data_IF_731441350659
#
_entry.id   IF_731441350659
#
_cell.length_a   1.000
_cell.length_b   1.000
_cell.length_c   1.000
_cell.angle_alpha   90.00
_cell.angle_beta   90.00
_cell.angle_gamma   90.00
#
_symmetry.space_group_name_H-M   'P 1'
#
loop_
_entity.id
_entity.type
_entity.pdbx_description
1 polymer ?
#
# COMPACT_ATOMS: atom_id res chain seq x y z
N UNK A 1 -38.86 1.28 -26.70
CA UNK A 1 -38.77 2.10 -25.78
C UNK A 1 -38.01 1.64 -24.42
N UNK A 2 -37.32 1.86 -24.19
CA UNK A 2 -36.51 1.69 -22.40
C UNK A 2 -36.51 0.08 -22.18
N UNK A 3 -35.28 0.14 -22.62
CA UNK A 3 -34.53 -0.73 -21.88
C UNK A 3 -34.77 -0.79 -19.99
N UNK A 4 -35.19 -0.86 -19.12
CA UNK A 4 -35.23 -0.57 -17.93
C UNK A 4 -33.57 -1.41 -17.47
N UNK A 5 -32.71 -1.35 -17.82
CA UNK A 5 -32.28 -1.64 -17.11
C UNK A 5 -32.02 -1.30 -15.67
N UNK A 6 -32.63 -1.34 -14.84
CA UNK A 6 -32.05 -1.09 -13.41
C UNK A 6 -31.11 -1.66 -13.15
N UNK A 7 -30.23 -1.50 -13.50
CA UNK A 7 -28.80 -1.96 -12.83
C UNK A 7 -28.49 -1.38 -12.03
N UNK A 8 -28.73 -1.86 -10.77
CA UNK A 8 -28.82 -2.03 -9.50
C UNK A 8 -27.36 -2.30 -8.91
N UNK A 9 -26.86 -0.85 -9.02
CA UNK A 9 -25.85 -0.17 -8.54
C UNK A 9 -25.45 -0.99 -7.06
N UNK A 10 -25.70 -2.07 -6.93
CA UNK A 10 -24.78 -2.42 -5.80
C UNK A 10 -23.45 -2.10 -5.93
N UNK A 11 -23.52 -0.76 -5.57
CA UNK A 11 -22.10 -0.10 -5.15
C UNK A 11 -21.65 -0.51 -3.05
N UNK A 12 -22.28 -2.16 -3.52
CA UNK A 12 -21.83 -2.73 -2.10
C UNK A 12 -20.22 -3.18 -2.09
N UNK A 13 -19.58 -3.05 -1.28
CA UNK A 13 -18.51 -3.33 -0.73
C UNK A 13 -17.31 -3.49 -1.80
N UNK A 14 -16.43 -2.59 -1.62
CA UNK A 14 -15.00 -3.16 -1.50
C UNK A 14 -14.22 -2.28 -0.02
N UNK A 15 -15.05 -2.86 0.65
CA UNK A 15 -13.99 -2.58 1.84
C UNK A 15 -13.60 -3.43 1.96
N UNK A 16 -12.41 -3.58 1.59
CA UNK A 16 -10.95 -4.82 1.22
C UNK A 16 -9.95 -3.83 1.46
N UNK A 17 -8.97 -3.88 2.30
CA UNK A 17 -9.19 -4.40 3.80
C UNK A 17 -8.81 -3.43 4.63
N UNK A 18 -9.41 -3.45 5.61
CA UNK A 18 -9.22 -2.70 6.73
C UNK A 18 -8.20 -4.35 7.62
N UNK A 19 -7.21 -4.07 7.51
CA UNK A 19 -5.44 -4.71 7.63
C UNK A 19 -5.86 -5.47 9.20
N UNK A 20 -6.08 -6.72 8.94
CA UNK A 20 -5.09 -7.28 10.30
C UNK A 20 -3.42 -7.40 10.33
N UNK A 21 -3.05 -6.82 8.99
CA UNK A 21 -1.67 -6.82 8.73
C UNK A 21 -0.95 -6.52 10.26
N UNK A 22 0.32 -7.00 10.43
CA UNK A 22 1.09 -6.36 11.34
C UNK A 22 2.14 -5.26 11.09
N UNK A 23 2.74 -4.41 11.75
CA UNK A 23 3.26 -3.56 11.12
C UNK A 23 4.72 -4.32 10.35
N UNK A 24 5.19 -5.17 10.81
CA UNK A 24 6.06 -5.84 10.37
C UNK A 24 5.92 -6.19 8.96
N UNK A 25 5.22 -6.81 8.40
CA UNK A 25 4.52 -7.25 7.17
C UNK A 25 4.45 -6.02 6.30
N UNK A 26 3.92 -5.42 7.02
CA UNK A 26 3.53 -3.43 6.21
C UNK A 26 4.90 -3.32 5.78
N UNK A 27 5.67 -3.31 6.67
CA UNK A 27 7.03 -2.29 6.45
C UNK A 27 7.95 -3.03 5.48
N UNK A 28 7.69 -4.28 5.49
CA UNK A 28 8.34 -5.46 4.50
C UNK A 28 7.95 -4.99 3.25
N UNK A 29 6.81 -5.17 2.69
CA UNK A 29 5.84 -5.23 1.51
C UNK A 29 6.39 -3.53 0.72
N UNK A 30 6.62 -2.26 1.78
CA UNK A 30 7.21 -0.29 1.41
C UNK A 30 7.90 -0.87 1.66
N UNK A 31 9.30 -1.48 2.06
CA UNK A 31 10.58 -1.21 1.93
C UNK A 31 10.98 -2.16 0.68
N UNK A 32 9.99 -3.36 0.42
CA UNK A 32 10.30 -4.25 -0.97
C UNK A 32 10.31 -2.98 -1.52
N UNK A 33 9.30 -2.49 -2.06
CA UNK A 33 9.08 -1.76 -3.41
C UNK A 33 10.01 -0.16 -3.06
N UNK A 34 10.07 -0.03 -2.11
CA UNK A 34 11.58 1.64 -2.04
C UNK A 34 12.54 0.50 -2.48
N UNK A 35 12.91 -0.42 -2.11
CA UNK A 35 14.63 -0.96 -2.93
C UNK A 35 14.40 -1.55 -4.15
N UNK A 36 13.48 -1.60 -4.34
CA UNK A 36 13.07 -2.07 -5.76
C UNK A 36 13.03 -0.64 -7.01
N UNK A 37 12.96 0.28 -6.64
CA UNK A 37 12.74 2.00 -7.08
C UNK A 37 14.36 2.39 -6.60
N UNK A 38 14.98 1.81 -5.29
CA UNK A 38 16.30 2.79 -4.82
C UNK A 38 17.11 1.90 -4.82
N UNK A 39 17.77 1.14 -5.86
CA UNK A 39 19.06 -0.43 -5.92
C UNK A 39 20.49 0.59 -5.25
N UNK A 40 20.65 0.16 -4.04
CA UNK A 40 21.27 0.30 -2.94
C UNK A 40 20.60 0.67 -1.84
N UNK A 41 19.09 0.88 -1.64
CA UNK A 41 18.64 1.52 -0.33
C UNK A 41 18.72 0.32 0.47
N UNK A 42 19.20 0.04 1.45
CA UNK A 42 18.82 -1.29 2.25
C UNK A 42 17.76 -1.57 3.01
N UNK A 43 16.95 -2.53 1.75
CA UNK A 43 15.71 -2.80 2.76
C UNK A 43 15.65 -3.26 4.21
N UNK A 44 16.61 -4.14 4.74
CA UNK A 44 16.25 -4.21 6.36
C UNK A 44 16.49 -3.02 6.66
N UNK A 45 16.95 -2.08 6.66
CA UNK A 45 17.51 -0.90 7.58
C UNK A 45 15.96 0.01 6.89
N UNK A 46 15.36 0.15 5.92
CA UNK A 46 13.99 0.32 6.08
C UNK A 46 12.94 -0.15 6.63
N UNK A 47 13.05 -1.48 6.81
CA UNK A 47 12.15 -2.19 7.36
C UNK A 47 12.28 -1.58 8.97
N UNK A 48 13.42 -1.96 9.61
CA UNK A 48 14.07 -1.45 11.03
C UNK A 48 13.32 -0.27 11.30
N UNK A 49 13.61 0.83 10.69
CA UNK A 49 12.99 1.97 10.80
C UNK A 49 11.51 2.29 10.50
N UNK A 50 10.89 1.73 9.79
CA UNK A 50 9.72 1.37 9.69
C UNK A 50 8.64 1.13 10.83
N UNK A 51 9.39 -0.30 11.34
CA UNK A 51 8.74 -1.20 12.03
C UNK A 51 8.82 0.14 13.97
N UNK A 52 9.86 0.93 13.73
CA UNK A 52 10.46 1.60 15.22
C UNK A 52 9.28 2.72 15.36
N UNK A 53 8.98 3.10 13.84
CA UNK A 53 7.81 4.29 13.90
C UNK A 53 6.46 3.74 14.39
N UNK A 54 6.04 2.56 13.40
CA UNK A 54 5.09 2.01 13.76
C UNK A 54 4.67 1.57 15.26
N UNK A 55 5.89 1.90 15.76
CA UNK A 55 5.63 1.14 17.55
C UNK A 55 5.21 1.92 18.10
N UNK A 56 5.97 3.77 17.56
CA UNK A 56 5.28 4.45 18.31
C UNK A 56 4.31 5.57 18.10
N UNK A 57 3.22 5.17 16.62
CA UNK A 57 2.63 5.80 16.53
C UNK A 57 1.49 4.57 15.64
N UNK A 58 0.20 4.70 16.49
CA UNK A 58 -0.49 3.86 15.75
C UNK A 58 -1.54 4.26 14.53
N UNK A 59 -1.54 5.48 14.59
CA UNK A 59 -2.05 6.43 13.13
C UNK A 59 -1.21 6.18 11.73
N UNK A 60 0.38 5.86 12.04
CA UNK A 60 1.09 5.91 11.40
C UNK A 60 1.31 4.44 11.02
N UNK A 61 1.28 2.96 11.63
CA UNK A 61 1.00 1.79 11.80
C UNK A 61 -0.12 1.49 10.92
N UNK A 62 -1.08 1.90 11.06
CA UNK A 62 -2.63 1.64 10.34
C UNK A 62 -2.46 2.44 8.65
N UNK A 63 -1.54 3.44 8.75
CA UNK A 63 -1.58 4.11 7.51
C UNK A 63 -0.64 2.97 6.15
N UNK A 64 0.35 2.19 7.15
CA UNK A 64 1.34 1.61 6.72
C UNK A 64 0.62 0.27 6.01
N UNK A 65 -0.45 -0.01 6.59
CA UNK A 65 -1.15 -1.11 6.54
C UNK A 65 -1.80 -1.23 5.43
N UNK A 66 -2.86 0.06 5.28
CA UNK A 66 -3.39 0.28 3.81
C UNK A 66 -2.76 0.70 2.96
N UNK A 67 -1.46 1.46 3.25
CA UNK A 67 -0.17 1.30 1.60
C UNK A 67 0.25 0.21 1.19
N UNK A 68 0.49 -0.85 2.42
CA UNK A 68 0.92 -2.12 1.78
C UNK A 68 -0.46 -2.99 1.16
N UNK A 69 -1.28 -2.95 1.62
CA UNK A 69 -2.53 -3.29 1.07
C UNK A 69 -2.84 -2.99 -0.37
N UNK A 70 -2.85 -1.38 -0.80
CA UNK A 70 -2.61 -0.78 -1.77
C UNK A 70 -1.51 -1.41 -3.39
N UNK A 71 -0.18 -1.20 -2.24
CA UNK A 71 0.70 -2.12 -3.62
C UNK A 71 0.53 -3.69 -3.70
N UNK A 72 0.12 -4.28 -2.87
CA UNK A 72 -0.37 -6.48 -3.03
C UNK A 72 -1.60 -6.21 -4.02
N UNK A 73 -2.40 -5.14 -3.62
CA UNK A 73 -3.60 -5.30 -4.63
C UNK A 73 -3.54 -4.58 -6.17
N UNK A 74 -2.41 -4.07 -6.27
CA UNK A 74 -2.21 -3.48 -7.49
C UNK A 74 -0.63 -4.48 -7.79
N UNK A 75 -0.37 -5.53 -7.36
CA UNK A 75 0.74 -5.98 -7.64
C UNK A 75 1.82 -6.15 -8.75
N UNK A 76 0.83 -6.55 -10.19
CA UNK A 76 1.17 -6.53 -11.31
C UNK A 76 1.41 -5.05 -12.12
N UNK A 77 1.10 -3.94 -11.52
CA UNK A 77 1.96 -3.03 -11.92
C UNK A 77 3.35 -2.21 -11.11
N UNK A 78 3.38 -2.71 -9.85
CA UNK A 78 4.53 -2.74 -8.77
C UNK A 78 5.35 -3.40 -8.59
N UNK A 79 5.76 -4.62 -9.95
CA UNK A 79 6.54 -5.23 -9.68
C UNK A 79 7.25 -5.33 -10.79
N UNK A 80 7.53 -3.82 -12.12
CA UNK A 80 7.90 -3.87 -12.81
C UNK A 80 8.75 -2.02 -11.97
N UNK A 81 10.24 -2.60 -11.98
CA UNK A 81 11.51 -1.78 -11.26
C UNK A 81 10.78 0.12 -11.83
N UNK A 82 10.78 0.25 -13.18
CA UNK A 82 10.11 1.66 -13.43
C UNK A 82 8.93 1.83 -13.20
N UNK A 83 7.66 1.39 -13.51
CA UNK A 83 6.92 1.46 -12.50
C UNK A 83 6.24 1.53 -11.48
N UNK A 84 6.94 0.82 -10.23
CA UNK A 84 7.34 1.03 -9.03
C UNK A 84 7.44 2.24 -8.68
N UNK A 85 8.83 2.55 -9.70
CA UNK A 85 9.40 4.15 -9.14
C UNK A 85 8.66 5.27 -9.63
N UNK A 86 7.85 5.19 -10.59
CA UNK A 86 7.45 6.65 -11.39
C UNK A 86 5.89 6.65 -10.12
N UNK A 87 5.24 5.06 -9.69
CA UNK A 87 4.11 5.46 -8.27
C UNK A 87 4.64 6.39 -7.31
N UNK A 88 5.92 5.51 -7.00
CA UNK A 88 6.01 6.46 -5.62
C UNK A 88 6.47 7.86 -5.75
N UNK A 89 6.88 7.98 -6.37
CA UNK A 89 7.22 9.54 -7.26
C UNK A 89 5.92 10.19 -7.06
N UNK A 90 4.91 9.57 -7.72
CA UNK A 90 3.96 10.06 -8.10
C UNK A 90 2.60 10.16 -6.22
N UNK A 91 3.00 9.47 -5.60
CA UNK A 91 2.26 9.43 -4.56
C UNK A 91 1.29 8.51 -4.21
N UNK A 92 1.71 7.30 -5.31
CA UNK A 92 0.95 6.13 -5.30
C UNK A 92 0.57 5.49 -4.23
N UNK A 93 -0.08 4.93 -3.67
CA UNK A 93 -0.52 4.10 -2.48
C UNK A 93 0.09 5.04 -0.95
N UNK A 94 0.01 6.41 -1.40
CA UNK A 94 0.30 7.31 -0.19
C UNK A 94 -0.94 7.52 0.98
N UNK A 95 -0.53 6.90 2.13
CA UNK A 95 -1.71 6.73 2.95
C UNK A 95 -1.10 7.80 3.89
N UNK A 96 -2.14 9.22 4.26
CA UNK A 96 -1.54 10.12 5.36
C UNK A 96 -2.36 9.79 7.06
N UNK A 97 -1.52 9.70 7.78
CA UNK A 97 -2.25 8.96 9.04
C UNK A 97 -3.72 10.23 9.20
N UNK A 98 -4.26 9.76 9.57
CA UNK A 98 -5.25 10.55 10.09
C UNK A 98 -5.47 10.97 11.29
#
# INVERSE_FOLDING_TARGET
>A
MRLSTLFALLLTFVISGCGDRSPEESCAVICQKNALCQPGSSESLCTSTCVELAAEDSAYAASLSTQADCYEEQASYYEDEKGVCVAIEGGACQATPQ
#
